data_IF_735548275877
#
_entry.id   IF_735548275877
#
_cell.length_a   1.000
_cell.length_b   1.000
_cell.length_c   1.000
_cell.angle_alpha   90.00
_cell.angle_beta   90.00
_cell.angle_gamma   90.00
#
_symmetry.space_group_name_H-M   'P 1'
#
loop_
_entity.id
_entity.type
_entity.pdbx_description
1 polymer ?
#
# COMPACT_ATOMS: atom_id res chain seq x y z
N UNK A 1 -7.31 -12.29 -17.99
CA UNK A 1 -7.81 -10.96 -17.29
C UNK A 1 -6.82 -10.19 -17.45
N UNK A 2 -7.39 -8.99 -18.14
CA UNK A 2 -5.61 -7.73 -18.07
C UNK A 2 -5.72 -6.80 -16.63
N UNK A 3 -4.71 -6.06 -16.43
CA UNK A 3 -5.08 -5.40 -15.20
C UNK A 3 -5.46 -4.04 -15.88
N UNK A 4 -6.60 -3.30 -15.68
CA UNK A 4 -7.25 -2.48 -16.45
C UNK A 4 -6.69 -1.12 -15.43
N UNK A 5 -6.92 -0.12 -16.74
CA UNK A 5 -5.86 1.31 -16.86
C UNK A 5 -7.04 2.58 -16.83
N UNK A 6 -6.71 3.08 -15.96
CA UNK A 6 -7.59 4.68 -16.01
C UNK A 6 -6.65 5.92 -15.64
N UNK A 7 -7.54 6.83 -16.14
CA UNK A 7 -7.03 8.14 -15.66
C UNK A 7 -7.17 8.90 -14.49
N UNK A 8 -7.08 9.18 -13.74
CA UNK A 8 -7.02 10.25 -12.80
C UNK A 8 -8.40 10.82 -12.65
N UNK A 9 -8.71 11.39 -13.91
CA UNK A 9 -10.31 12.06 -14.72
C UNK A 9 -10.99 11.19 -14.68
N UNK A 10 -10.87 10.28 -14.93
CA UNK A 10 -12.23 9.09 -15.03
C UNK A 10 -13.31 9.07 -14.03
N UNK A 11 -14.68 8.57 -13.67
CA UNK A 11 -15.04 8.50 -12.33
C UNK A 11 -14.75 7.53 -11.29
N UNK A 12 -14.74 8.02 -10.50
CA UNK A 12 -14.45 7.20 -9.05
C UNK A 12 -15.46 5.92 -9.43
N UNK A 13 -16.46 5.86 -9.56
CA UNK A 13 -17.65 4.71 -9.70
C UNK A 13 -16.41 3.89 -10.44
N UNK A 14 -16.08 3.99 -11.98
CA UNK A 14 -15.40 3.25 -12.71
C UNK A 14 -14.36 2.69 -12.59
N UNK A 15 -13.21 3.44 -11.56
CA UNK A 15 -12.12 2.41 -10.79
C UNK A 15 -13.06 1.82 -10.01
N UNK A 16 -14.06 1.79 -8.97
CA UNK A 16 -14.36 0.90 -8.21
C UNK A 16 -14.98 -0.47 -8.82
N UNK A 17 -15.56 -0.09 -9.65
CA UNK A 17 -15.96 -1.21 -10.49
C UNK A 17 -14.87 -1.97 -11.46
N UNK A 18 -14.24 -1.17 -12.16
CA UNK A 18 -12.98 -1.82 -12.58
C UNK A 18 -12.21 -2.82 -11.40
N UNK A 19 -11.78 -2.08 -9.93
CA UNK A 19 -11.21 -2.45 -9.04
C UNK A 19 -11.83 -3.88 -8.38
N UNK A 20 -12.90 -3.86 -8.20
CA UNK A 20 -14.04 -4.95 -8.03
C UNK A 20 -14.54 -6.09 -8.39
N UNK A 21 -13.84 -5.83 -9.89
CA UNK A 21 -13.93 -7.10 -11.00
C UNK A 21 -12.54 -7.97 -11.13
N UNK A 22 -11.62 -6.97 -11.43
CA UNK A 22 -10.25 -7.43 -11.45
C UNK A 22 -9.17 -7.74 -9.98
N UNK A 23 -9.75 -7.13 -8.82
CA UNK A 23 -8.68 -7.03 -7.80
C UNK A 23 -7.83 -5.89 -7.68
N UNK A 24 -7.31 -5.59 -9.23
CA UNK A 24 -6.22 -4.27 -9.15
C UNK A 24 -6.96 -3.61 -10.22
N UNK A 25 -5.89 -2.36 -10.35
CA UNK A 25 -5.81 -0.91 -11.51
C UNK A 25 -4.79 -0.40 -11.07
N UNK A 26 -4.75 0.08 -11.96
CA UNK A 26 -3.51 1.32 -12.40
C UNK A 26 -4.07 2.62 -12.66
N UNK A 27 -3.82 2.99 -12.14
CA UNK A 27 -4.44 5.44 -12.55
C UNK A 27 -3.44 6.12 -12.89
N UNK A 28 -3.36 6.88 -14.03
CA UNK A 28 -2.79 7.44 -14.54
C UNK A 28 -2.43 8.80 -13.90
N UNK A 29 -1.47 9.91 -14.09
CA UNK A 29 -1.31 10.78 -13.84
C UNK A 29 -1.83 11.04 -11.97
N UNK A 30 -1.69 10.09 -11.31
CA UNK A 30 -2.45 10.30 -9.96
C UNK A 30 -1.99 11.37 -8.99
N UNK A 31 -0.57 11.65 -9.38
CA UNK A 31 0.18 12.48 -8.34
C UNK A 31 1.27 13.30 -9.76
N UNK A 32 1.62 14.74 -9.30
CA UNK A 32 2.26 15.61 -9.94
C UNK A 32 3.90 15.23 -9.79
N UNK A 33 5.04 15.52 -10.91
CA UNK A 33 6.20 15.57 -10.72
C UNK A 33 6.36 16.26 -9.80
N UNK A 34 5.77 17.51 -8.94
CA UNK A 34 6.34 18.21 -8.12
C UNK A 34 6.21 17.71 -6.73
N UNK A 35 5.05 16.76 -6.87
CA UNK A 35 5.00 15.73 -5.39
C UNK A 35 5.62 14.47 -5.76
N UNK A 36 6.07 13.85 -6.86
CA UNK A 36 7.20 12.73 -6.80
C UNK A 36 8.43 13.12 -6.00
N UNK A 37 8.92 14.64 -6.80
CA UNK A 37 9.97 14.72 -6.51
C UNK A 37 10.10 15.48 -5.02
N UNK A 38 9.39 16.24 -4.12
CA UNK A 38 8.51 16.19 -2.41
C UNK A 38 9.08 14.84 -1.43
N UNK A 39 8.42 14.03 -2.52
CA UNK A 39 8.32 12.58 -1.67
C UNK A 39 10.03 12.07 -1.74
N UNK A 40 10.62 12.38 -3.13
CA UNK A 40 11.72 12.07 -2.84
C UNK A 40 12.81 12.53 -1.71
N UNK A 41 12.93 14.17 -2.35
CA UNK A 41 13.58 14.58 -1.29
C UNK A 41 13.50 14.70 0.16
N UNK A 42 12.36 14.28 0.34
CA UNK A 42 12.00 13.89 2.41
C UNK A 42 12.28 12.84 2.36
N UNK A 43 12.63 11.75 1.64
CA UNK A 43 12.64 10.10 2.15
C UNK A 43 13.98 10.30 1.87
N UNK A 44 14.82 10.71 1.13
CA UNK A 44 16.35 10.29 0.51
C UNK A 44 17.37 10.44 1.93
N UNK A 45 17.67 11.36 2.97
CA UNK A 45 18.36 10.68 3.71
C UNK A 45 18.32 9.75 4.42
N UNK A 46 17.24 9.00 5.14
CA UNK A 46 16.53 7.63 5.56
C UNK A 46 16.90 6.68 4.21
N UNK A 47 16.62 6.71 2.66
CA UNK A 47 16.72 5.34 1.98
C UNK A 47 18.03 5.48 1.74
N UNK A 48 18.77 6.41 1.49
CA UNK A 48 20.21 6.43 1.73
C UNK A 48 21.37 5.46 2.92
N UNK A 49 20.48 5.63 4.28
CA UNK A 49 20.94 4.87 5.30
C UNK A 49 20.41 3.48 5.43
N UNK A 50 19.47 3.51 5.03
CA UNK A 50 18.58 1.95 4.79
C UNK A 50 19.90 0.92 4.20
N UNK A 51 20.08 -0.06 4.78
CA UNK A 51 20.69 -1.39 3.96
C UNK A 51 19.73 -1.80 2.94
N UNK A 52 20.66 -2.31 1.99
CA UNK A 52 19.98 -3.55 0.33
C UNK A 52 19.56 -4.78 1.49
N UNK A 53 18.79 -4.89 1.11
CA UNK A 53 18.27 -6.79 1.03
C UNK A 53 19.73 -7.74 0.98
N UNK A 54 19.73 -8.21 1.57
CA UNK A 54 21.14 -9.53 1.65
C UNK A 54 20.76 -10.42 0.38
N UNK A 55 21.08 -11.49 -0.66
CA UNK A 55 20.48 -12.27 -1.06
C UNK A 55 20.73 -13.17 -1.14
N UNK A 56 19.37 -14.08 -0.02
CA UNK A 56 18.94 -15.13 0.36
C UNK A 56 17.71 -15.69 -0.59
N UNK A 57 17.54 -17.14 -0.94
CA UNK A 57 16.56 -17.36 -1.85
C UNK A 57 15.23 -17.60 -0.96
N UNK A 58 15.85 -17.85 0.64
CA UNK A 58 14.83 -18.39 1.31
C UNK A 58 14.32 -17.09 1.93
N UNK A 59 14.37 -15.90 2.06
CA UNK A 59 13.98 -14.59 2.35
C UNK A 59 12.94 -14.19 1.22
N UNK A 60 11.98 -13.77 2.68
CA UNK A 60 10.52 -13.54 1.89
C UNK A 60 10.57 -12.21 0.57
N UNK A 61 12.06 -10.99 1.23
CA UNK A 61 12.16 -9.74 0.44
C UNK A 61 13.81 -10.33 -0.36
N UNK A 62 13.32 -10.07 -1.72
CA UNK A 62 14.38 -10.12 -2.63
C UNK A 62 15.77 -9.56 -2.52
N UNK A 63 16.54 -9.99 -2.12
CA UNK A 63 18.06 -8.76 -2.41
C UNK A 63 18.15 -8.06 -3.33
N UNK A 64 19.19 -6.57 -3.10
CA UNK A 64 19.14 -5.47 -3.51
C UNK A 64 17.94 -5.01 -3.80
N UNK A 65 16.89 -4.95 -2.67
CA UNK A 65 15.67 -4.33 -2.27
C UNK A 65 16.40 -3.30 -1.18
N UNK A 66 15.67 -2.42 -1.07
CA UNK A 66 15.65 -1.44 -0.15
C UNK A 66 14.15 -1.28 0.31
N UNK A 67 13.92 -1.09 1.74
CA UNK A 67 12.81 -1.04 2.56
C UNK A 67 12.37 0.11 3.25
N UNK A 68 12.16 0.93 3.67
CA UNK A 68 12.14 1.78 4.90
C UNK A 68 10.20 1.95 4.99
N UNK A 69 9.85 1.88 6.07
CA UNK A 69 8.33 2.37 6.89
C UNK A 69 8.64 3.55 7.85
N UNK A 70 7.90 3.82 8.50
CA UNK A 70 7.06 5.22 9.03
C UNK A 70 7.27 6.69 8.42
N UNK A 71 6.68 6.14 6.96
CA UNK A 71 6.57 7.73 5.95
C UNK A 71 5.53 8.93 6.43
N UNK A 72 4.49 8.11 7.47
CA UNK A 72 3.94 9.44 8.08
C UNK A 72 4.91 10.25 9.47
N UNK A 73 6.00 9.76 9.48
CA UNK A 73 6.22 10.69 10.74
C UNK A 73 8.64 11.38 9.57
N UNK A 74 8.31 10.48 8.45
CA UNK A 74 9.73 11.33 7.33
C UNK A 74 9.10 11.92 6.53
N UNK A 75 7.83 11.98 6.13
CA UNK A 75 7.77 12.45 5.19
C UNK A 75 6.06 13.14 5.16
N UNK A 76 6.05 14.48 5.14
CA UNK A 76 5.08 15.17 5.01
C UNK A 76 4.10 15.37 3.67
N UNK A 77 4.84 15.04 2.78
CA UNK A 77 3.91 14.92 1.30
C UNK A 77 3.38 13.56 0.89
N UNK A 78 3.99 12.36 2.02
CA UNK A 78 3.79 10.67 1.99
C UNK A 78 2.48 10.99 2.94
N UNK A 79 2.28 11.44 4.00
CA UNK A 79 1.37 11.83 4.62
C UNK A 79 0.26 12.38 3.92
N UNK A 80 0.04 13.01 3.06
CA UNK A 80 -1.01 13.76 2.54
C UNK A 80 -0.91 12.71 1.65
N UNK A 81 -0.25 11.73 0.82
CA UNK A 81 -0.85 10.66 0.25
C UNK A 81 -1.57 9.69 0.74
N UNK A 82 -1.21 9.83 2.32
CA UNK A 82 -1.79 8.50 2.63
C UNK A 82 -3.19 8.87 3.04
N UNK A 83 -3.68 10.36 3.19
CA UNK A 83 -5.22 10.63 3.40
C UNK A 83 -5.78 11.16 1.72
N UNK A 84 -5.07 10.94 0.77
CA UNK A 84 -5.05 11.23 -0.33
C UNK A 84 -7.37 10.62 -1.14
N UNK A 85 -7.51 11.79 -1.83
CA UNK A 85 -9.24 11.86 -1.58
C UNK A 85 -9.92 10.30 -2.20
N UNK A 86 -8.99 10.09 -3.60
CA UNK A 86 -9.47 9.10 -4.15
C UNK A 86 -8.95 7.65 -3.85
N UNK A 87 -8.25 7.36 -2.78
CA UNK A 87 -7.51 6.40 -1.82
C UNK A 87 -8.84 6.45 -1.09
N UNK A 88 -9.02 7.39 -0.22
CA UNK A 88 -10.48 7.26 0.50
C UNK A 88 -11.41 6.69 0.17
N UNK A 89 -11.75 7.08 -1.18
CA UNK A 89 -12.98 6.77 -1.68
C UNK A 89 -13.09 5.19 -2.19
N UNK A 90 -11.87 5.07 -2.76
CA UNK A 90 -11.84 3.08 -2.21
C UNK A 90 -11.76 2.87 -1.46
N UNK A 91 -11.57 3.11 -0.19
CA UNK A 91 -11.19 2.76 0.96
C UNK A 91 -12.83 2.82 1.72
N UNK A 92 -13.27 3.39 1.34
CA UNK A 92 -14.93 4.08 1.92
C UNK A 92 -15.49 2.84 1.15
N UNK A 93 -15.66 2.56 -0.22
CA UNK A 93 -16.40 1.82 -1.13
C UNK A 93 -15.83 0.20 -0.36
N UNK A 94 -14.56 -0.42 0.30
CA UNK A 94 -14.41 -1.96 0.43
C UNK A 94 -14.17 -2.50 1.87
N UNK A 95 -13.65 -1.18 2.50
CA UNK A 95 -13.14 -1.44 3.75
C UNK A 95 -15.12 -1.34 4.66
N UNK A 96 -15.46 -0.08 4.78
CA UNK A 96 -16.48 0.51 5.64
C UNK A 96 -17.51 -0.67 5.57
N UNK A 97 -18.28 -1.43 4.59
CA UNK A 97 -18.90 -2.39 4.54
C UNK A 97 -18.79 -3.33 5.66
N UNK A 98 -17.46 -3.70 5.68
CA UNK A 98 -16.93 -4.67 6.63
C UNK A 98 -16.43 -4.39 8.09
N UNK A 99 -16.38 -3.26 8.73
CA UNK A 99 -16.38 -2.65 9.65
C UNK A 99 -17.04 -1.87 10.51
N UNK A 100 -17.56 -2.17 11.69
CA UNK A 100 -17.92 -0.92 12.35
C UNK A 100 -17.24 0.12 13.05
N UNK A 101 -15.98 -0.31 12.86
CA UNK A 101 -14.73 0.51 13.49
C UNK A 101 -13.64 1.87 12.34
N UNK A 102 -14.74 1.70 11.45
CA UNK A 102 -13.98 2.17 9.88
C UNK A 102 -12.64 1.36 9.66
N UNK A 103 -11.85 2.23 9.06
CA UNK A 103 -10.55 1.92 8.77
C UNK A 103 -9.09 2.75 9.50
N UNK A 104 -8.12 1.63 8.83
CA UNK A 104 -6.81 2.80 9.55
C UNK A 104 -5.57 2.36 8.58
N UNK A 105 -4.82 3.46 8.27
CA UNK A 105 -3.17 2.73 7.47
C UNK A 105 -2.57 1.79 7.93
N UNK A 106 -2.18 0.68 7.22
CA UNK A 106 -1.76 -0.99 7.40
C UNK A 106 -0.16 -0.41 7.95
N UNK A 107 0.15 -0.19 6.67
CA UNK A 107 1.20 0.09 5.97
C UNK A 107 1.98 1.50 5.63
N UNK A 108 2.83 1.75 5.45
CA UNK A 108 3.88 2.56 4.84
C UNK A 108 5.02 3.20 4.72
N UNK A 109 5.45 2.62 3.37
CA UNK A 109 6.68 2.31 2.84
C UNK A 109 7.39 2.75 2.18
N UNK A 110 8.37 3.31 1.87
CA UNK A 110 8.85 3.39 0.34
C UNK A 110 10.07 2.06 -0.15
N UNK A 111 9.83 1.45 -1.09
CA UNK A 111 10.81 0.93 -1.66
C UNK A 111 11.42 1.01 -2.35
N UNK A 112 12.35 0.04 -2.73
CA UNK A 112 13.25 0.33 -4.08
C UNK A 112 14.05 -1.10 -4.38
N UNK A 113 14.08 -1.25 -5.71
CA UNK A 113 14.29 -2.43 -6.13
C UNK A 113 15.02 -2.32 -7.23
N UNK A 114 16.29 -3.03 -6.63
CA UNK A 114 17.65 -2.55 -7.52
C UNK A 114 17.97 -3.49 -8.56
N UNK A 115 18.97 -3.49 -9.35
CA UNK A 115 19.11 -4.28 -10.82
C UNK A 115 20.14 -5.40 -9.96
N UNK A 116 19.48 -6.68 -10.72
CA UNK A 116 19.60 -7.88 -10.59
C UNK A 116 18.64 -8.34 -9.08
N UNK A 117 18.03 -7.63 -8.86
CA UNK A 117 17.26 -8.30 -7.56
C UNK A 117 16.00 -9.49 -8.18
N UNK A 118 15.87 -10.39 -7.16
CA UNK A 118 14.78 -11.30 -7.88
C UNK A 118 13.39 -11.52 -7.95
N UNK A 119 12.50 -11.69 -8.44
CA UNK A 119 11.14 -11.45 -8.33
C UNK A 119 10.49 -12.27 -6.87
N UNK A 120 10.05 -11.36 -6.55
CA UNK A 120 9.26 -11.64 -5.05
C UNK A 120 8.42 -12.79 -5.55
N UNK A 121 7.74 -14.00 -3.93
CA UNK A 121 7.50 -14.69 -3.93
C UNK A 121 5.49 -14.00 -4.08
N UNK A 122 4.94 -14.48 -4.91
CA UNK A 122 3.53 -14.06 -4.75
C UNK A 122 3.03 -14.23 -3.35
N UNK A 123 2.26 -13.42 -3.17
CA UNK A 123 1.57 -13.19 -2.03
C UNK A 123 0.31 -12.52 -2.13
N UNK A 124 -0.55 -12.88 -0.99
CA UNK A 124 -1.59 -12.05 -0.62
C UNK A 124 -1.50 -10.86 0.53
N UNK A 125 -2.02 -9.94 0.85
CA UNK A 125 -1.95 -8.93 1.93
C UNK A 125 -3.10 -9.66 3.43
N UNK A 126 -3.41 -10.24 2.84
CA UNK A 126 -4.56 -10.83 3.43
C UNK A 126 -4.27 -12.24 4.58
N UNK A 127 -2.64 -12.86 3.85
CA UNK A 127 -2.28 -14.30 4.44
C UNK A 127 -2.12 -14.05 6.03
N UNK A 128 -1.52 -13.14 6.52
CA UNK A 128 -1.57 -13.25 7.92
C UNK A 128 -3.04 -13.47 8.78
N UNK A 129 -4.03 -13.14 8.02
CA UNK A 129 -5.46 -13.50 8.71
C UNK A 129 -6.32 -14.57 7.91
N UNK A 130 -5.85 -16.06 8.16
CA UNK A 130 -6.22 -17.17 7.65
C UNK A 130 -7.53 -17.67 7.86
N UNK A 131 -8.63 -16.62 8.25
CA UNK A 131 -9.65 -16.97 8.92
C UNK A 131 -11.04 -16.84 8.21
N UNK A 132 -11.13 -16.40 7.02
CA UNK A 132 -11.89 -16.43 5.79
C UNK A 132 -11.97 -16.99 4.92
N UNK A 133 -13.15 -17.89 4.76
CA UNK A 133 -13.18 -18.33 3.09
C UNK A 133 -13.77 -17.43 1.99
N UNK A 134 -13.81 -18.19 1.13
CA UNK A 134 -14.11 -17.37 -0.34
C UNK A 134 -15.38 -17.75 -0.25
N UNK A 135 -16.29 -16.60 -0.81
CA UNK A 135 -16.38 -15.16 -0.63
C UNK A 135 -15.58 -14.73 0.96
N UNK A 136 -14.83 -14.03 0.56
CA UNK A 136 -13.92 -13.38 2.05
C UNK A 136 -14.54 -11.68 2.17
N UNK A 137 -14.80 -10.99 3.14
CA UNK A 137 -14.75 -9.59 2.98
C UNK A 137 -13.37 -8.96 2.40
N UNK A 138 -13.17 -7.80 2.11
CA UNK A 138 -12.13 -7.34 2.09
C UNK A 138 -11.43 -6.66 2.97
N UNK A 139 -10.14 -7.49 3.16
CA UNK A 139 -9.62 -6.95 4.67
C UNK A 139 -8.68 -5.76 4.63
N UNK A 140 -8.25 -5.68 3.41
CA UNK A 140 -6.98 -4.66 3.31
C UNK A 140 -6.99 -3.98 1.33
N UNK A 141 -6.80 -2.86 1.64
CA UNK A 141 -6.57 -1.77 0.22
C UNK A 141 -5.12 -1.83 0.33
N UNK A 142 -4.40 -1.97 -1.04
CA UNK A 142 -2.77 -1.56 -1.09
C UNK A 142 -2.77 -0.57 -2.12
N UNK A 143 -2.22 0.14 -2.01
CA UNK A 143 -1.59 1.36 -3.45
C UNK A 143 -0.13 1.20 -3.50
N UNK A 144 0.37 1.69 -4.45
CA UNK A 144 1.67 1.20 -4.80
C UNK A 144 1.86 2.72 -5.80
N UNK A 145 2.75 4.01 -5.39
CA UNK A 145 2.53 5.15 -6.32
C UNK A 145 3.97 4.87 -6.30
N UNK A 146 3.76 5.17 -7.76
CA UNK A 146 5.12 4.87 -9.04
C UNK A 146 5.94 6.45 -8.66
N UNK A 147 6.98 6.54 -8.12
CA UNK A 147 8.18 7.13 -7.91
C UNK A 147 8.94 7.64 -8.79
N UNK A 148 9.43 6.29 -9.67
CA UNK A 148 10.03 6.36 -10.88
C UNK A 148 9.03 5.68 -11.94
N UNK A 149 9.36 4.99 -12.91
CA UNK A 149 8.33 4.46 -13.92
C UNK A 149 8.68 3.20 -13.76
N UNK A 150 7.53 2.33 -13.62
CA UNK A 150 6.94 0.94 -13.12
C UNK A 150 7.25 -0.06 -14.80
N UNK A 151 8.19 -1.03 -15.18
CA UNK A 151 8.67 -1.47 -16.35
C UNK A 151 8.73 -2.63 -15.79
N UNK A 152 8.22 -4.09 -16.97
CA UNK A 152 8.28 -4.98 -17.12
C UNK A 152 9.60 -5.57 -16.50
N UNK A 153 11.12 -5.40 -16.96
CA UNK A 153 12.46 -5.31 -17.03
C UNK A 153 12.97 -5.15 -15.52
N UNK A 154 12.49 -3.76 -14.64
CA UNK A 154 12.80 -3.00 -14.01
C UNK A 154 11.93 -3.29 -12.19
N UNK A 155 11.73 -4.53 -11.96
CA UNK A 155 10.42 -4.94 -11.10
C UNK A 155 9.23 -4.24 -10.62
N UNK A 156 8.44 -3.58 -11.69
CA UNK A 156 7.19 -3.57 -11.74
C UNK A 156 6.74 -4.92 -11.01
N UNK A 157 5.11 -4.17 -10.35
CA UNK A 157 4.94 -5.34 -9.58
C UNK A 157 4.05 -6.08 -10.30
N UNK A 158 4.30 -7.54 -9.99
CA UNK A 158 3.77 -8.24 -10.73
C UNK A 158 2.16 -8.88 -9.51
N UNK A 159 1.18 -9.11 -10.97
CA UNK A 159 -0.86 -9.26 -10.34
C UNK A 159 -1.22 -10.22 -11.34
N UNK A 160 -2.10 -10.70 -10.33
CA UNK A 160 -2.82 -12.02 -10.74
C UNK A 160 -4.35 -11.49 -10.72
N UNK A 161 -4.66 -10.88 -11.80
CA UNK A 161 -6.24 -10.27 -11.85
C UNK A 161 -7.36 -11.43 -12.27
N UNK A 162 -7.90 -10.92 -10.79
CA UNK A 162 -9.01 -12.01 -10.21
C UNK A 162 -8.82 -12.39 -9.77
N UNK A 163 -7.73 -12.86 -8.92
CA UNK A 163 -7.08 -14.19 -7.79
C UNK A 163 -7.30 -13.71 -6.74
N UNK A 164 -8.22 -12.29 -6.21
CA UNK A 164 -9.10 -12.02 -4.77
C UNK A 164 -10.10 -13.07 -4.98
N UNK A 165 -10.92 -13.20 -5.48
CA UNK A 165 -12.01 -14.15 -5.87
C UNK A 165 -11.37 -15.91 -5.56
N UNK A 166 -9.80 -16.30 -5.58
CA UNK A 166 -10.04 -17.80 -5.86
C UNK A 166 -9.82 -18.27 -4.56
N UNK A 167 -9.95 -19.37 -4.41
CA UNK A 167 -9.87 -20.35 -3.41
C UNK A 167 -8.33 -20.32 -3.03
N UNK A 168 -7.65 -20.64 -1.70
CA UNK A 168 -6.74 -20.37 -1.05
C UNK A 168 -5.63 -21.35 -1.80
N UNK A 169 -5.73 -22.14 -2.29
CA UNK A 169 -5.16 -23.43 -2.97
C UNK A 169 -4.46 -23.14 -4.49
N UNK A 170 -5.46 -22.67 -4.84
CA UNK A 170 -5.20 -22.20 -6.50
C UNK A 170 -3.94 -21.03 -6.75
N UNK A 171 -3.04 -21.98 -7.55
CA UNK A 171 -1.76 -21.50 -8.33
C UNK A 171 -1.91 -20.71 -9.36
N UNK A 172 -1.63 -19.54 -9.71
CA UNK A 172 -1.42 -18.60 -11.29
C UNK A 172 -0.44 -19.65 -11.97
N UNK A 173 -1.27 -19.84 -13.22
CA UNK A 173 0.03 -20.32 -14.50
C UNK A 173 0.89 -18.71 -14.68
N UNK A 174 1.66 -18.69 -15.43
CA UNK A 174 2.46 -18.13 -15.73
C UNK A 174 2.12 -16.92 -16.27
N UNK A 175 0.90 -17.64 -17.33
CA UNK A 175 0.45 -16.36 -18.50
C UNK A 175 -0.59 -15.58 -17.63
N UNK A 176 -0.44 -15.84 -16.44
CA UNK A 176 -1.83 -15.02 -15.45
C UNK A 176 -0.89 -14.52 -14.58
N UNK A 177 -0.06 -14.10 -14.48
CA UNK A 177 0.91 -12.83 -13.99
C UNK A 177 1.27 -12.11 -15.04
N UNK A 178 0.60 -10.67 -14.37
CA UNK A 178 0.63 -9.35 -15.32
C UNK A 178 1.87 -8.71 -14.46
N UNK A 179 2.86 -8.12 -15.40
CA UNK A 179 3.67 -6.98 -14.63
C UNK A 179 2.90 -5.48 -14.59
N UNK A 180 2.80 -4.93 -13.62
CA UNK A 180 1.79 -3.52 -13.45
C UNK A 180 2.92 -2.62 -14.21
N UNK A 181 3.05 -2.27 -15.35
CA UNK A 181 3.67 -1.48 -16.07
C UNK A 181 3.02 0.26 -16.14
N UNK A 182 3.66 1.10 -15.32
CA UNK A 182 2.88 2.16 -15.47
C UNK A 182 3.80 3.19 -15.75
N UNK A 183 4.10 4.53 -16.05
CA UNK A 183 4.85 5.71 -15.59
C UNK A 183 4.90 6.19 -14.28
N UNK A 184 5.58 6.87 -14.18
CA UNK A 184 5.87 7.77 -12.98
C UNK A 184 5.10 8.85 -12.92
N UNK A 185 4.41 8.76 -11.38
CA UNK A 185 3.20 9.71 -11.50
C UNK A 185 1.55 9.07 -11.58
N UNK A 186 1.90 7.68 -11.66
CA UNK A 186 0.90 6.34 -11.79
C UNK A 186 0.42 6.19 -10.39
N UNK A 187 -0.52 5.58 -9.58
CA UNK A 187 -0.70 4.58 -8.24
C UNK A 187 -1.26 3.65 -9.54
N UNK A 188 -1.03 2.22 -8.49
CA UNK A 188 -1.60 0.85 -8.66
C UNK A 188 -2.43 0.61 -7.42
N UNK A 189 -3.11 -0.09 -7.33
CA UNK A 189 -4.64 -0.51 -6.33
C UNK A 189 -4.75 -1.92 -6.42
N UNK A 190 -4.62 -2.47 -5.35
CA UNK A 190 -5.12 -3.52 -5.13
C UNK A 190 -6.19 -3.93 -4.30
N UNK A 191 -6.78 -5.39 -3.99
CA UNK A 191 -7.71 -5.70 -2.88
C UNK A 191 -6.77 -6.86 -2.20
N UNK A 192 -6.58 -6.88 -1.09
CA UNK A 192 -5.86 -8.08 -0.05
C UNK A 192 -5.33 -9.07 -0.22
N UNK A 193 -6.76 -9.59 -0.68
CA UNK A 193 -7.02 -10.97 -1.30
C UNK A 193 -6.43 -11.15 -3.17
N UNK A 194 -5.85 -9.77 -3.68
CA UNK A 194 -5.01 -10.24 -5.06
C UNK A 194 -3.28 -10.49 -4.39
N UNK A 195 -3.57 -12.38 -5.28
CA UNK A 195 -2.12 -12.30 -5.42
C UNK A 195 -0.79 -11.22 -6.37
N UNK A 196 -0.38 -11.18 -5.40
CA UNK A 196 0.99 -9.91 -5.83
C UNK A 196 2.04 -10.04 -5.58
N UNK A 197 3.22 -9.44 -6.14
CA UNK A 197 4.49 -9.59 -5.44
C UNK A 197 5.19 -8.88 -6.34
N UNK A 198 6.55 -8.50 -6.46
CA UNK A 198 8.20 -7.60 -6.83
C UNK A 198 8.03 -8.66 -8.34
N UNK A 199 8.37 -7.42 -9.17
CA UNK A 199 9.33 -8.40 -10.45
C UNK A 199 10.40 -8.11 -10.13
N UNK A 200 11.44 -9.23 -11.39
CA UNK A 200 12.68 -9.22 -10.82
C UNK A 200 13.22 -7.91 -11.27
N UNK A 201 14.14 -7.47 -11.07
CA UNK A 201 14.46 -6.12 -12.10
C UNK A 201 16.01 -6.59 -12.71
N UNK A 202 15.85 -6.64 -14.01
CA UNK A 202 17.07 -7.31 -14.85
C UNK A 202 17.33 -5.91 -15.46
N UNK A 203 17.00 -4.75 -15.58
CA UNK A 203 17.13 -3.60 -16.12
C UNK A 203 18.98 -2.97 -15.33
N UNK A 204 19.17 -2.04 -15.31
CA UNK A 204 20.35 -1.52 -14.98
C UNK A 204 20.09 -0.27 -13.98
N UNK A 205 18.33 -0.11 -13.76
CA UNK A 205 17.72 1.15 -13.29
C UNK A 205 16.94 0.84 -11.54
N UNK A 206 17.43 1.46 -11.12
CA UNK A 206 16.41 1.55 -9.53
C UNK A 206 15.01 1.90 -9.96
N UNK A 207 14.06 0.89 -9.64
CA UNK A 207 12.37 1.26 -9.39
C UNK A 207 11.91 1.91 -8.05
N UNK A 208 11.56 2.92 -7.95
CA UNK A 208 11.45 3.39 -6.78
C UNK A 208 9.49 3.69 -6.93
N UNK A 209 9.39 3.33 -5.15
CA UNK A 209 7.46 2.97 -5.18
C UNK A 209 8.08 3.14 -4.21
N UNK A 210 6.39 4.12 -3.71
CA UNK A 210 5.88 4.15 -2.21
C UNK A 210 4.60 3.33 -1.63
N UNK A 211 4.32 1.98 -0.77
CA UNK A 211 3.32 1.37 -0.52
C UNK A 211 2.51 2.32 0.38
N UNK A 212 1.34 2.17 0.07
CA UNK A 212 0.40 2.84 1.59
C UNK A 212 -0.68 1.90 1.25
N UNK A 213 -1.03 1.04 2.55
CA UNK A 213 -1.95 0.14 2.30
C UNK A 213 -3.11 0.58 3.92
N UNK A 214 -4.46 -0.01 3.90
CA UNK A 214 -5.24 0.35 4.60
C UNK A 214 -6.09 -1.00 5.07
N UNK A 215 -6.29 -1.28 6.46
CA UNK A 215 -7.27 -2.18 6.89
C UNK A 215 -8.41 -2.06 7.73
N UNK A 216 -9.02 -3.03 7.58
CA UNK A 216 -10.25 -2.87 8.63
C UNK A 216 -9.62 -2.33 10.28
N UNK A 217 -10.62 -1.38 10.96
CA UNK A 217 -10.26 -0.69 11.90
C UNK A 217 -9.90 -1.60 13.24
N UNK A 218 -10.33 -2.84 12.71
CA UNK A 218 -10.19 -4.17 14.38
C UNK A 218 -9.48 -4.92 13.71
N UNK A 219 -8.49 -4.91 13.07
CA UNK A 219 -7.53 -5.64 12.39
C UNK A 219 -6.04 -4.91 13.38
N UNK A 220 -5.39 -5.81 13.37
CA UNK A 220 -3.64 -5.61 13.95
C UNK A 220 -3.18 -4.81 12.35
N UNK A 221 -2.61 -3.53 12.69
CA UNK A 221 -1.50 -2.81 11.74
C UNK A 221 -0.10 -3.43 11.72
N UNK A 222 0.37 -3.85 10.58
CA UNK A 222 1.21 -4.74 9.82
C UNK A 222 2.66 -3.76 11.03
N UNK A 223 2.72 -2.69 10.36
CA UNK A 223 2.98 -1.31 10.63
C UNK A 223 2.63 -0.87 12.11
N UNK A 224 3.84 -0.68 13.09
CA UNK A 224 3.56 -0.26 14.29
C UNK A 224 3.47 1.33 14.85
N UNK A 225 2.19 1.89 13.68
CA UNK A 225 2.26 3.44 13.52
C UNK A 225 2.20 4.30 15.01
N UNK A 226 1.84 3.60 16.24
CA UNK A 226 2.14 4.53 17.68
C UNK A 226 3.47 4.46 18.00
N UNK A 227 4.24 3.00 17.60
CA UNK A 227 5.66 3.88 17.68
C UNK A 227 6.58 4.68 16.51
N UNK A 228 6.11 4.40 15.52
CA UNK A 228 6.44 5.38 14.41
C UNK A 228 6.22 7.13 14.51
N UNK A 229 5.05 7.10 14.68
CA UNK A 229 4.36 8.50 15.24
C UNK A 229 4.45 8.35 16.99
N UNK A 230 4.77 8.76 17.37
CA UNK A 230 4.62 8.54 19.72
C UNK A 230 3.38 9.88 18.91
N UNK A 231 2.64 9.83 20.67
CA UNK A 231 1.81 10.97 21.08
C UNK A 231 1.99 11.95 20.93
N UNK A 232 3.18 12.68 21.19
CA UNK A 232 3.57 13.94 21.29
C UNK A 232 4.31 14.49 19.84
N UNK A 233 4.27 14.19 18.67
CA UNK A 233 4.33 14.22 17.12
C UNK A 233 3.22 14.26 16.62
N UNK A 234 1.97 13.29 16.93
CA UNK A 234 1.22 13.41 16.18
C UNK A 234 -0.12 14.23 16.18
N UNK A 235 0.39 15.58 17.49
CA UNK A 235 -0.14 16.77 17.48
C UNK A 235 -0.37 17.87 16.70
N UNK A 236 1.04 17.40 15.49
CA UNK A 236 1.59 18.52 14.51
C UNK A 236 0.54 17.32 13.31
N UNK A 237 -0.12 16.53 13.24
CA UNK A 237 -0.50 16.18 11.90
C UNK A 237 -1.68 16.42 12.05
N UNK A 238 -2.56 16.50 10.30
CA UNK A 238 -3.51 17.13 10.03
C UNK A 238 -4.63 15.45 10.67
N UNK A 239 -5.83 16.30 11.12
CA UNK A 239 -6.86 15.53 12.33
C UNK A 239 -7.01 14.42 11.67
N UNK A 240 -6.92 13.76 10.32
CA UNK A 240 -7.73 13.22 9.60
C UNK A 240 -6.46 12.04 9.55
N UNK A 241 -5.43 12.65 9.41
CA UNK A 241 -4.34 11.99 8.71
C UNK A 241 -3.93 11.17 10.70
N UNK A 242 -4.03 11.82 11.57
CA UNK A 242 -4.08 11.57 12.76
C UNK A 242 -4.89 10.06 13.47
N UNK A 243 -6.51 10.48 13.15
CA UNK A 243 -7.33 9.61 13.16
C UNK A 243 -6.91 8.13 12.08
N UNK A 244 -6.13 8.02 11.06
CA UNK A 244 -5.97 7.24 10.15
C UNK A 244 -4.99 6.42 10.38
N UNK A 245 -3.79 6.87 11.23
CA UNK A 245 -2.77 6.22 11.88
C UNK A 245 -3.70 5.38 12.72
N UNK A 246 -4.45 5.78 13.67
CA UNK A 246 -5.11 5.18 14.58
C UNK A 246 -5.59 5.89 16.14
N UNK A 247 -5.20 7.29 16.06
CA UNK A 247 -5.12 8.18 17.06
C UNK A 247 -6.73 8.32 17.69
N UNK A 248 -7.85 7.40 17.33
CA UNK A 248 -9.27 7.63 17.48
C UNK A 248 -9.62 6.43 18.14
N UNK A 249 -10.89 6.46 18.96
CA UNK A 249 -11.67 5.00 19.20
C UNK A 249 -12.56 5.05 18.43
N UNK A 250 -12.32 3.75 18.20
CA UNK A 250 -13.53 3.13 17.02
C UNK A 250 -14.13 1.90 17.69
N UNK A 251 -15.46 3.08 18.13
CA UNK A 251 -16.27 2.21 18.96
C UNK A 251 -15.99 1.02 20.16
N UNK A 252 -14.94 1.77 20.83
CA UNK A 252 -14.46 0.98 22.04
C UNK A 252 -13.21 0.35 21.75
N UNK A 253 -12.44 0.38 20.66
CA UNK A 253 -11.10 -0.50 20.29
C UNK A 253 -10.26 0.98 20.02
N UNK A 254 -9.46 0.79 20.68
CA UNK A 254 -8.16 1.47 20.60
C UNK A 254 -8.01 3.06 21.73
N UNK A 255 -9.01 2.88 22.70
CA UNK A 255 -9.23 4.05 23.51
C UNK A 255 -7.99 4.06 24.60
N UNK A 256 -7.68 5.33 24.43
CA UNK A 256 -6.73 5.91 25.86
C UNK A 256 -7.06 6.39 26.95
N UNK A 257 -7.17 6.73 27.86
CA UNK A 257 -7.51 7.02 29.20
C UNK A 257 -6.59 8.07 29.73
N UNK A 258 -5.13 7.97 29.79
CA UNK A 258 -4.28 8.69 29.88
C UNK A 258 -4.35 10.21 29.29
N UNK A 259 -4.48 11.19 30.45
CA UNK A 259 -4.59 12.18 29.98
C UNK A 259 -3.08 13.11 29.42
N UNK A 260 -2.46 12.28 29.47
CA UNK A 260 -0.94 12.78 28.61
C UNK A 260 -0.55 12.42 27.15
N UNK A 261 -1.44 11.34 26.75
CA UNK A 261 -1.51 11.08 25.61
C UNK A 261 -2.25 12.09 25.24
N UNK A 262 -2.48 11.99 23.39
CA UNK A 262 -3.18 12.52 22.66
C UNK A 262 -3.87 11.71 22.35
N UNK A 263 -5.36 11.75 22.09
CA UNK A 263 -6.13 11.29 21.62
C UNK A 263 -7.19 11.67 21.03
N UNK A 264 -7.79 11.26 19.57
CA UNK A 264 -8.81 12.45 19.63
C UNK A 264 -10.29 11.30 19.98
N UNK A 265 -11.28 12.02 20.25
CA UNK A 265 -12.30 11.49 20.87
C UNK A 265 -13.38 12.16 19.74
N UNK A 266 -14.33 10.89 19.82
CA UNK A 266 -15.93 11.41 18.79
C UNK A 266 -16.52 12.05 19.51
N UNK A 267 -16.70 13.75 18.52
CA UNK A 267 -17.61 14.72 18.92
C UNK A 267 -19.03 14.30 19.05
#
# INVERSE_FOLDING_TARGET
>A
MEIPVLDVTDKTQDKIENLSESGCLVVLNAISEDTREKVKTELEPAMETSPAEVDDPEAFYPGNTKRMSALVALSETSGKLAINRMSMDICDHFLLPNSNCGYQLHVSAAVEVGPGSRKQILHREEDPFPFFDVPRPNLIVASMWAITDFRADNGATLLVPGSHTWEKDRNPKDEEILPAEMPAGSVLYWLGGTLHGAGANVSNDWRYGVILSYSLGWLRQEENQYLDVPSKDVKKLPKDLAELIGYRAYGGLGFSINPEHFFLQDD
#
